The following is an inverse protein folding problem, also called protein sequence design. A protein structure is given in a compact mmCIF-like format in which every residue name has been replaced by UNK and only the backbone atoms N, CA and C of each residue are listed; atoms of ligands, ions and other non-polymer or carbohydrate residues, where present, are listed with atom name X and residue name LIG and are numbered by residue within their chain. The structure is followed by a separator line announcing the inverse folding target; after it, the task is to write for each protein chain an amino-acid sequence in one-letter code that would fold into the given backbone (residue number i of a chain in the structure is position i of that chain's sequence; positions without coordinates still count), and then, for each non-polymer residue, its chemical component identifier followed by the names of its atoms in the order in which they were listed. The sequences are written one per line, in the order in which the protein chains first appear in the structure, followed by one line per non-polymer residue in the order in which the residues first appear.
data_IF_849180709709
#
_entry.id   IF_849180709709
#
_cell.length_a   1.000
_cell.length_b   1.000
_cell.length_c   1.000
_cell.angle_alpha   90.00
_cell.angle_beta   90.00
_cell.angle_gamma   90.00
#
_symmetry.space_group_name_H-M   'P 1'
#
loop_
_entity.id
_entity.type
_entity.pdbx_description
1 polymer ?
#
# COMPACT_ATOMS: atom_id res chain seq x y z
N UNK A 1 28.22 7.71 -25.23
CA UNK A 1 28.18 6.84 -24.43
C UNK A 1 27.34 6.62 -23.26
N UNK A 2 26.50 5.77 -23.15
CA UNK A 2 25.33 5.74 -21.95
C UNK A 2 26.24 5.87 -20.63
N UNK A 3 26.12 6.69 -19.82
CA UNK A 3 26.84 6.75 -18.10
C UNK A 3 25.59 5.47 -17.30
N UNK A 4 26.77 4.69 -16.81
CA UNK A 4 26.43 3.83 -16.04
C UNK A 4 25.65 4.11 -14.91
N UNK A 5 24.31 4.57 -14.68
CA UNK A 5 23.47 4.94 -13.37
C UNK A 5 23.30 3.55 -12.47
N UNK A 6 23.67 4.09 -11.28
CA UNK A 6 23.41 3.03 -10.13
C UNK A 6 22.12 3.19 -9.61
N UNK A 7 21.18 2.89 -8.91
CA UNK A 7 20.44 2.50 -8.38
C UNK A 7 19.80 1.38 -7.31
N UNK A 8 19.40 1.80 -6.28
CA UNK A 8 18.86 0.95 -5.40
C UNK A 8 17.49 1.11 -4.88
N UNK A 9 16.82 -0.14 -4.80
CA UNK A 9 15.29 0.36 -4.15
C UNK A 9 15.65 -0.90 -2.79
N UNK A 10 14.73 -0.82 -1.62
CA UNK A 10 14.35 -1.63 -0.79
C UNK A 10 13.15 -1.71 -0.52
N UNK A 11 12.32 -2.97 0.04
CA UNK A 11 10.80 -2.91 0.24
C UNK A 11 10.76 -3.92 1.46
N UNK A 12 9.48 -3.67 2.32
CA UNK A 12 9.61 -4.44 3.66
C UNK A 12 8.58 -5.33 3.46
N UNK A 13 8.44 -6.31 4.74
CA UNK A 13 7.56 -7.29 4.78
C UNK A 13 6.32 -7.22 5.19
N UNK A 14 5.17 -7.92 4.50
CA UNK A 14 3.87 -7.42 5.33
C UNK A 14 4.13 -7.11 6.85
N UNK A 15 4.96 -7.89 7.86
CA UNK A 15 4.81 -7.93 9.27
C UNK A 15 5.08 -6.50 9.57
N UNK A 16 5.67 -5.73 8.44
CA UNK A 16 6.39 -4.27 8.76
C UNK A 16 5.52 -3.53 9.41
N UNK A 17 5.38 -3.10 10.78
CA UNK A 17 4.02 -2.29 11.29
C UNK A 17 3.66 -1.16 10.11
N UNK A 18 4.20 -0.90 9.40
CA UNK A 18 3.88 0.63 8.52
C UNK A 18 3.17 -0.87 7.32
N UNK A 19 3.30 -1.78 7.02
CA UNK A 19 2.85 -2.77 5.64
C UNK A 19 1.31 -2.99 6.97
N UNK A 20 1.60 -3.47 7.99
CA UNK A 20 0.26 -3.93 9.13
C UNK A 20 -0.83 -2.43 9.28
N UNK A 21 -0.23 -1.29 9.20
CA UNK A 21 -0.97 -0.17 8.99
C UNK A 21 -1.55 -0.37 7.31
N UNK A 22 -1.01 -0.11 6.97
CA UNK A 22 -1.52 -0.21 5.07
C UNK A 22 -2.69 -1.24 5.19
N UNK A 23 -2.39 -2.73 5.43
CA UNK A 23 -3.37 -3.81 5.13
C UNK A 23 -4.66 -3.24 6.41
N UNK A 24 -4.49 -2.62 7.55
CA UNK A 24 -5.82 -2.63 8.05
C UNK A 24 -6.66 -1.19 7.44
N UNK A 25 -5.98 -0.58 6.91
CA UNK A 25 -6.83 0.68 6.26
C UNK A 25 -7.23 -0.19 5.16
N UNK A 26 -6.67 -0.76 4.16
CA UNK A 26 -7.33 -1.49 3.23
C UNK A 26 -8.79 -2.07 3.58
N UNK A 27 -7.99 -2.77 4.19
CA UNK A 27 -9.52 -3.97 4.95
C UNK A 27 -10.33 -3.27 5.21
N UNK A 28 -10.32 -1.92 6.01
CA UNK A 28 -11.33 -1.24 6.12
C UNK A 28 -12.24 -1.03 4.63
N UNK A 29 -11.36 0.07 3.98
CA UNK A 29 -11.64 0.55 2.73
C UNK A 29 -12.79 -0.57 1.59
N UNK A 30 -12.31 -1.96 1.61
CA UNK A 30 -12.69 -2.94 1.20
C UNK A 30 -14.26 -3.43 1.49
N UNK A 31 -13.89 -3.36 2.82
CA UNK A 31 -15.70 -3.28 3.89
C UNK A 31 -16.45 -2.41 3.43
N UNK A 32 -16.28 -1.08 3.29
CA UNK A 32 -16.99 -0.11 2.78
C UNK A 32 -17.61 0.02 1.48
N UNK A 33 -16.82 -0.31 0.47
CA UNK A 33 -16.65 -0.80 -0.72
C UNK A 33 -17.68 -1.63 -1.04
N UNK A 34 -17.64 -2.40 -0.53
CA UNK A 34 -18.39 -3.85 -0.63
C UNK A 34 -20.05 -3.58 -0.46
N UNK A 35 -19.96 -2.42 0.67
CA UNK A 35 -21.43 -2.25 0.90
C UNK A 35 -22.24 -1.16 0.35
N UNK A 36 -20.81 0.06 -0.36
CA UNK A 36 -21.51 1.45 -0.89
C UNK A 36 -20.48 1.35 -1.90
N UNK A 37 -20.04 0.96 -3.36
CA UNK A 37 -19.45 1.20 -3.76
C UNK A 37 -18.99 3.06 -4.52
N UNK A 38 -19.91 4.01 -3.83
CA UNK A 38 -19.62 5.59 -3.65
C UNK A 38 -19.34 5.90 -2.43
N UNK A 39 -18.67 4.67 -1.40
CA UNK A 39 -17.84 5.04 0.10
C UNK A 39 -16.81 5.97 -0.45
N UNK A 40 -16.77 6.79 0.46
CA UNK A 40 -15.79 7.83 0.67
C UNK A 40 -14.66 7.64 1.93
N UNK A 41 -13.48 7.20 1.64
CA UNK A 41 -12.89 6.48 3.05
C UNK A 41 -11.65 7.20 2.58
N UNK A 42 -10.73 7.94 3.64
CA UNK A 42 -9.80 8.82 3.41
C UNK A 42 -9.11 8.08 4.92
#
# INVERSE_FOLDING_TARGET
MQERHLFTSESVSEGHPDKIADQISDAILDAMLEQDPDSRVA
#
